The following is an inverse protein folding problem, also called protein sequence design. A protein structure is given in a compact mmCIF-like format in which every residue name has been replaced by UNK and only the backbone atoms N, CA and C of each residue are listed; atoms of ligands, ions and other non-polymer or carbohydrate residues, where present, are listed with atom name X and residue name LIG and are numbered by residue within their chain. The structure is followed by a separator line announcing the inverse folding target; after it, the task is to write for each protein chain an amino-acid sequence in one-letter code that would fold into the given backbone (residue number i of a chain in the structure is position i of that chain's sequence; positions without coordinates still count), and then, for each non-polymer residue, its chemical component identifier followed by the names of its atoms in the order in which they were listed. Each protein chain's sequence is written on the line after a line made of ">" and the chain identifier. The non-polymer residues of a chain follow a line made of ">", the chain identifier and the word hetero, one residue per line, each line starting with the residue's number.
data_IF_545980809324
#
_entry.id   IF_545980809324
#
_cell.length_a   1.000
_cell.length_b   1.000
_cell.length_c   1.000
_cell.angle_alpha   90.00
_cell.angle_beta   90.00
_cell.angle_gamma   90.00
#
_symmetry.space_group_name_H-M   'P 1'
#
loop_
_entity.id
_entity.type
_entity.pdbx_description
1 polymer ?
#
# COMPACT_ATOMS: atom_id res chain seq x y z
N UNK A 1 4.12 -24.36 -16.63
CA UNK A 1 5.16 -22.99 -16.19
C UNK A 1 4.90 -22.71 -15.26
N UNK A 2 5.68 -21.94 -14.14
CA UNK A 2 5.38 -21.14 -13.23
C UNK A 2 6.46 -20.19 -13.02
N UNK A 3 5.96 -18.57 -12.81
CA UNK A 3 7.04 -17.61 -12.60
C UNK A 3 6.56 -16.99 -11.49
N UNK A 4 7.84 -16.37 -11.07
CA UNK A 4 7.67 -15.60 -9.57
C UNK A 4 7.87 -13.82 -10.02
N UNK A 5 7.39 -13.04 -9.53
CA UNK A 5 7.52 -11.72 -9.91
C UNK A 5 7.81 -11.13 -8.35
N UNK A 6 8.17 -10.81 -7.52
CA UNK A 6 8.32 -9.89 -6.40
C UNK A 6 8.27 -8.57 -6.36
N UNK A 7 7.66 -8.02 -5.67
CA UNK A 7 7.39 -6.47 -5.71
C UNK A 7 8.86 -5.35 -5.42
N UNK A 8 8.75 -4.68 -6.15
CA UNK A 8 10.02 -3.85 -6.42
C UNK A 8 10.06 -2.20 -5.64
N UNK A 9 8.92 -2.30 -4.71
CA UNK A 9 8.49 -1.18 -4.17
C UNK A 9 7.02 -1.68 -3.45
N UNK A 10 7.00 -1.22 -1.78
CA UNK A 10 5.53 -1.76 -1.17
C UNK A 10 5.84 -0.38 0.12
N UNK A 11 4.93 -0.32 1.04
CA UNK A 11 4.19 0.55 1.81
C UNK A 11 3.03 0.28 2.03
N UNK A 12 2.93 0.95 3.48
CA UNK A 12 1.42 0.84 3.23
C UNK A 12 1.00 2.32 3.63
N UNK A 13 0.26 3.34 4.32
CA UNK A 13 -0.41 4.41 4.28
C UNK A 13 -1.66 4.51 5.11
N UNK A 14 -2.24 5.63 6.02
CA UNK A 14 -2.78 5.68 6.88
C UNK A 14 -3.08 7.00 7.20
N UNK A 15 -4.91 6.45 7.13
CA UNK A 15 -5.93 7.58 7.11
C UNK A 15 -5.91 8.43 8.39
N UNK A 16 -5.29 7.82 9.61
CA UNK A 16 -5.71 8.50 10.78
C UNK A 16 -5.20 9.95 10.93
N UNK A 17 -6.09 10.91 11.46
CA UNK A 17 -6.08 12.44 11.68
C UNK A 17 -6.02 11.97 12.64
N UNK A 18 -5.69 11.52 13.81
CA UNK A 18 -5.81 11.89 15.52
C UNK A 18 -3.83 11.24 15.46
N UNK A 19 -3.22 12.09 16.14
CA UNK A 19 -2.01 11.72 16.91
C UNK A 19 -2.37 11.29 18.00
N UNK A 20 -1.47 9.98 17.68
CA UNK A 20 -0.86 9.32 19.19
C UNK A 20 -0.75 10.42 20.43
N UNK A 21 -0.34 10.08 21.22
CA UNK A 21 -0.14 11.21 22.54
C UNK A 21 0.95 11.69 22.12
N UNK A 22 1.52 12.36 21.15
CA UNK A 22 2.78 12.71 20.61
C UNK A 22 2.72 13.81 19.02
N UNK A 23 1.15 14.13 19.05
CA UNK A 23 0.68 14.74 18.20
C UNK A 23 0.66 15.29 16.67
N UNK A 24 1.42 13.85 16.42
CA UNK A 24 1.59 13.88 14.67
C UNK A 24 0.29 13.36 14.46
N UNK A 25 0.27 13.91 13.04
CA UNK A 25 -0.82 13.33 11.58
C UNK A 25 -0.44 12.15 11.48
N UNK A 26 -0.70 10.95 11.57
CA UNK A 26 -0.71 9.59 11.09
C UNK A 26 -0.15 9.74 9.20
N UNK A 27 -1.71 10.81 8.76
CA UNK A 27 -1.46 10.90 7.26
C UNK A 27 -0.37 11.32 6.31
N UNK A 28 0.52 12.08 7.62
CA UNK A 28 1.86 12.56 7.39
C UNK A 28 2.98 11.46 7.29
N UNK A 29 2.61 10.44 7.58
CA UNK A 29 3.91 9.62 8.01
C UNK A 29 4.02 8.41 6.99
N UNK A 30 5.24 8.55 6.59
CA UNK A 30 5.69 7.19 5.80
C UNK A 30 6.42 6.24 5.92
N UNK A 31 5.69 4.76 5.61
CA UNK A 31 5.85 3.52 6.41
C UNK A 31 6.88 2.82 5.19
N UNK A 32 7.09 3.31 4.50
CA UNK A 32 8.73 2.46 3.05
C UNK A 32 9.52 1.79 3.62
N UNK A 33 9.78 1.88 4.78
CA UNK A 33 11.02 1.03 5.52
C UNK A 33 9.85 -0.27 6.53
N UNK A 34 9.18 -0.66 6.67
CA UNK A 34 8.40 -1.05 7.67
C UNK A 34 8.68 -2.93 7.23
N UNK A 35 8.66 -3.46 7.84
CA UNK A 35 9.08 -5.23 7.30
C UNK A 35 7.77 -5.50 7.46
N UNK A 36 6.82 -5.21 8.26
CA UNK A 36 5.19 -5.75 7.76
C UNK A 36 4.33 -4.71 7.94
N UNK A 37 3.83 -4.88 6.13
CA UNK A 37 2.66 -4.00 5.40
C UNK A 37 1.28 -4.14 6.77
N UNK A 38 1.03 -3.55 6.86
CA UNK A 38 -0.27 -3.35 8.16
C UNK A 38 -1.92 -2.86 6.75
N UNK A 39 -2.80 -3.84 7.12
CA UNK A 39 -3.82 -3.86 6.33
C UNK A 39 -5.12 -4.13 7.73
N UNK A 40 -5.99 -3.00 7.58
CA UNK A 40 -6.90 -3.10 8.31
C UNK A 40 -7.30 -2.05 8.70
N UNK A 41 -8.80 -1.52 9.63
CA UNK A 41 -9.72 -0.50 10.02
C UNK A 41 -9.42 -0.41 11.89
N UNK A 42 -9.12 0.47 12.10
CA UNK A 42 -8.99 0.88 13.59
C UNK A 42 -10.63 1.55 14.45
N UNK A 43 -11.12 1.18 15.47
CA UNK A 43 -12.06 1.44 15.96
C UNK A 43 -11.13 2.19 17.22
N UNK A 44 -12.06 3.44 17.46
CA UNK A 44 -12.30 4.09 18.46
C UNK A 44 -13.21 4.45 19.63
N UNK A 45 -13.57 3.58 20.72
CA UNK A 45 -15.12 4.43 21.24
C UNK A 45 -16.03 4.20 20.09
N UNK A 46 -15.94 3.20 19.51
CA UNK A 46 -17.29 2.90 18.59
C UNK A 46 -17.04 3.59 17.23
N UNK A 47 -16.42 4.42 17.28
CA UNK A 47 -16.40 5.24 15.82
C UNK A 47 -15.01 5.02 15.24
N UNK A 48 -15.10 5.09 13.82
CA UNK A 48 -13.88 4.87 13.18
C UNK A 48 -13.01 6.01 13.18
N UNK A 49 -11.56 5.40 13.25
CA UNK A 49 -10.48 6.31 13.71
C UNK A 49 -9.57 6.14 12.22
N UNK A 50 -9.27 4.76 11.85
CA UNK A 50 -7.89 5.05 10.75
C UNK A 50 -8.54 3.89 9.96
N UNK A 51 -8.17 3.68 8.81
CA UNK A 51 -7.87 2.89 8.29
C UNK A 51 -6.36 2.72 7.43
N UNK A 52 -5.62 1.22 7.07
CA UNK A 52 -4.48 1.74 6.38
C UNK A 52 -4.78 0.58 4.64
N UNK A 53 -4.51 0.84 3.92
CA UNK A 53 -4.19 0.86 2.56
C UNK A 53 -2.81 0.94 2.08
N UNK A 54 -2.43 -0.88 1.52
CA UNK A 54 -1.27 -1.39 0.77
C UNK A 54 -1.07 -0.81 -0.11
N UNK A 55 -0.05 -0.46 -0.56
CA UNK A 55 0.63 0.18 -2.06
C UNK A 55 2.35 -1.00 -2.88
N UNK A 56 1.51 -1.72 -3.53
CA UNK A 56 2.96 -2.28 -4.16
C UNK A 56 2.44 -2.51 -5.57
N UNK A 57 4.01 -2.10 -5.56
CA UNK A 57 4.19 -1.97 -7.19
C UNK A 57 5.34 -3.12 -7.70
N UNK A 58 5.43 -3.96 -9.06
CA UNK A 58 5.94 -4.97 -9.88
C UNK A 58 6.42 -4.02 -10.58
N UNK A 59 7.77 -4.77 -11.22
CA UNK A 59 8.28 -4.15 -12.46
C UNK A 59 7.89 -4.68 -14.05
N UNK A 60 6.84 -4.04 -14.32
CA UNK A 60 6.04 -3.84 -15.60
C UNK A 60 7.55 -4.72 -16.58
N UNK A 61 8.08 -3.73 -17.00
CA UNK A 61 8.77 -4.12 -17.65
C UNK A 61 9.43 -5.61 -17.72
N UNK A 62 9.49 -6.13 -16.55
CA UNK A 62 10.25 -7.02 -16.15
C UNK A 62 8.93 -8.29 -16.31
N UNK A 63 8.10 -8.20 -16.14
CA UNK A 63 6.51 -9.10 -16.65
C UNK A 63 6.38 -9.13 -18.19
N UNK A 64 6.65 -7.70 -19.07
CA UNK A 64 6.11 -7.86 -20.60
C UNK A 64 7.55 -8.92 -21.00
N UNK A 65 8.87 -8.22 -20.81
CA UNK A 65 9.93 -8.75 -20.64
C UNK A 65 9.49 -10.59 -21.06
N UNK A 66 9.25 -10.86 -20.19
CA UNK A 66 9.44 -12.20 -19.65
C UNK A 66 7.83 -13.40 -20.24
N UNK A 67 6.72 -12.28 -20.53
CA UNK A 67 5.78 -12.66 -21.98
C UNK A 67 6.40 -12.89 -23.10
N UNK A 68 6.89 -11.95 -23.84
CA UNK A 68 7.00 -11.80 -25.13
C UNK A 68 8.24 -13.02 -25.41
N UNK A 69 9.57 -12.80 -24.51
CA UNK A 69 10.47 -14.01 -24.63
C UNK A 69 9.63 -15.35 -24.45
N UNK A 70 9.21 -15.58 -23.67
CA UNK A 70 8.18 -16.98 -23.43
C UNK A 70 7.26 -17.10 -24.63
N UNK A 71 6.69 -16.06 -25.69
CA UNK A 71 5.74 -16.12 -26.38
C UNK A 71 4.21 -16.29 -25.99
N UNK A 72 3.91 -15.99 -24.69
CA UNK A 72 2.51 -15.86 -23.87
C UNK A 72 1.94 -14.73 -24.67
N UNK A 73 0.93 -15.17 -25.30
CA UNK A 73 -0.11 -14.35 -25.50
C UNK A 73 -1.38 -13.84 -24.37
N UNK A 74 -1.55 -12.97 -24.79
CA UNK A 74 -2.62 -12.29 -23.97
C UNK A 74 -3.38 -13.22 -24.03
N UNK A 75 -4.58 -13.77 -22.51
CA UNK A 75 -5.99 -15.09 -22.59
C UNK A 75 -4.85 -16.62 -22.44
N UNK A 76 -3.49 -16.43 -22.55
CA UNK A 76 -2.75 -17.99 -22.24
C UNK A 76 -2.20 -18.09 -20.68
N UNK A 77 -2.44 -17.32 -20.13
CA UNK A 77 -2.11 -17.22 -18.87
C UNK A 77 -3.04 -16.60 -17.75
N UNK A 78 -2.63 -16.74 -16.61
CA UNK A 78 -3.42 -16.64 -15.21
C UNK A 78 -2.47 -16.06 -14.42
N UNK A 79 -2.46 -14.70 -13.90
CA UNK A 79 -1.94 -14.07 -12.83
C UNK A 79 -3.11 -14.42 -11.17
N UNK A 80 -2.33 -14.62 -10.49
CA UNK A 80 -2.37 -14.10 -8.94
C UNK A 80 -1.42 -13.43 -8.01
N UNK A 81 -1.80 -12.52 -6.75
CA UNK A 81 -1.25 -11.88 -5.78
C UNK A 81 -1.32 -12.92 -4.81
N UNK A 82 -0.38 -13.26 -4.29
CA UNK A 82 -0.10 -13.86 -3.08
C UNK A 82 0.53 -12.86 -2.35
N UNK A 83 -0.42 -12.94 -0.99
CA UNK A 83 0.00 -12.12 0.14
C UNK A 83 0.06 -13.30 1.47
N UNK A 84 1.03 -13.00 2.48
CA UNK A 84 1.29 -13.96 3.73
C UNK A 84 0.79 -13.61 4.68
N UNK A 85 0.40 -13.78 5.69
CA UNK A 85 0.30 -13.48 6.99
C UNK A 85 1.02 -13.30 7.71
N UNK A 86 1.61 -12.07 8.07
CA UNK A 86 2.90 -12.38 9.13
C UNK A 86 2.58 -12.07 10.54
N UNK A 87 1.19 -11.72 11.07
CA UNK A 87 0.85 -11.91 12.08
C UNK A 87 -0.77 -11.12 12.37
N UNK A 88 -1.53 -11.91 12.47
CA UNK A 88 -3.01 -11.55 12.64
C UNK A 88 -3.28 -11.52 14.19
N UNK A 89 -4.56 -10.17 14.26
CA UNK A 89 -4.96 -9.72 15.47
C UNK A 89 -6.09 -10.68 16.13
N UNK A 90 -6.09 -11.03 17.26
CA UNK A 90 -6.99 -11.95 17.84
C UNK A 90 -8.22 -11.27 17.91
N UNK A 91 -9.42 -11.97 17.50
CA UNK A 91 -10.79 -11.37 17.39
C UNK A 91 -10.95 -11.13 15.87
N UNK A 92 -10.65 -11.17 14.54
CA UNK A 92 -10.61 -11.23 13.57
C UNK A 92 -11.60 -11.77 13.29
N UNK A 93 -12.78 -11.38 12.10
CA UNK A 93 -14.35 -12.02 12.02
C UNK A 93 -13.43 -13.32 11.07
N UNK A 94 -14.17 -14.80 11.37
CA UNK A 94 -14.35 -15.97 10.24
C UNK A 94 -13.95 -15.62 8.57
N UNK A 95 -14.67 -14.55 8.70
CA UNK A 95 -14.51 -14.17 6.76
C UNK A 95 -14.36 -12.57 7.06
N UNK A 96 -13.43 -12.29 6.21
CA UNK A 96 -13.33 -11.17 5.44
C UNK A 96 -13.26 -10.53 4.09
N UNK A 97 -13.21 -9.90 3.50
CA UNK A 97 -13.03 -9.32 2.20
C UNK A 97 -11.82 -8.51 1.69
N UNK A 98 -10.52 -8.77 0.96
CA UNK A 98 -9.26 -7.50 0.58
C UNK A 98 -9.85 -7.62 -1.06
N UNK A 99 -10.42 -5.94 -0.91
CA UNK A 99 -10.18 -5.55 -2.70
C UNK A 99 -8.77 -4.94 -2.51
N UNK A 100 -8.15 -5.35 -3.95
CA UNK A 100 -7.18 -4.90 -4.56
C UNK A 100 -7.76 -4.00 -5.83
N UNK A 101 -7.26 -3.02 -5.89
CA UNK A 101 -7.24 -1.94 -6.92
C UNK A 101 -6.02 -1.32 -7.81
N UNK A 102 -6.39 -1.56 -9.16
CA UNK A 102 -5.32 -0.78 -9.76
C UNK A 102 -4.68 0.68 -9.19
N UNK A 103 -3.55 1.19 -8.76
CA UNK A 103 -2.89 2.50 -8.71
C UNK A 103 -3.24 3.13 -9.90
N UNK A 104 -3.19 4.75 -10.30
CA UNK A 104 -3.33 5.61 -11.29
C UNK A 104 -2.23 6.09 -11.08
N UNK A 105 -1.12 6.41 -10.43
CA UNK A 105 -0.36 7.65 -10.35
C UNK A 105 0.74 6.97 -9.43
N UNK A 106 1.99 7.44 -10.09
CA UNK A 106 2.97 7.25 -9.75
C UNK A 106 3.11 7.28 -7.79
N UNK A 107 3.88 7.04 -7.31
CA UNK A 107 4.34 7.29 -6.17
C UNK A 107 5.81 6.65 -5.57
N UNK A 108 6.58 7.59 -4.04
CA UNK A 108 7.84 6.99 -3.70
C UNK A 108 7.43 6.12 -2.63
N UNK A 109 8.32 4.83 -2.45
CA UNK A 109 8.15 4.39 -1.25
C UNK A 109 8.71 5.15 -0.31
N UNK A 110 9.83 5.79 -0.21
CA UNK A 110 9.90 6.31 0.89
C UNK A 110 11.07 5.32 2.16
N UNK A 111 11.06 6.19 3.12
CA UNK A 111 12.67 5.62 3.96
C UNK A 111 11.74 5.45 5.46
N UNK A 112 10.88 5.71 5.96
CA UNK A 112 10.15 5.98 6.67
C UNK A 112 9.91 4.20 7.47
N UNK A 113 9.70 4.70 9.10
CA UNK A 113 8.82 3.63 9.94
C UNK A 113 7.97 3.71 10.65
N UNK A 114 7.40 3.05 10.86
CA UNK A 114 6.21 3.13 11.94
C UNK A 114 6.60 3.47 13.44
N UNK A 115 7.94 3.43 14.21
CA UNK A 115 8.78 3.43 15.00
C UNK A 115 9.88 4.43 15.20
N UNK A 116 9.59 5.27 13.57
CA UNK A 116 10.76 6.56 13.72
C UNK A 116 10.55 7.92 14.71
N UNK A 117 11.39 8.15 15.11
CA UNK A 117 11.51 9.04 16.16
C UNK A 117 12.24 10.35 16.04
N UNK A 118 12.47 11.61 15.15
CA UNK A 118 10.79 12.00 14.63
C UNK A 118 10.04 11.57 13.40
N UNK A 119 9.33 11.15 13.17
CA UNK A 119 8.21 10.04 12.27
C UNK A 119 8.63 11.00 10.80
N UNK A 120 9.15 10.13 10.29
CA UNK A 120 10.10 10.63 8.94
C UNK A 120 8.77 10.42 7.80
N UNK A 121 8.53 11.87 7.02
CA UNK A 121 7.33 11.70 6.49
C UNK A 121 7.95 12.14 4.44
N UNK A 122 9.15 11.63 4.29
CA UNK A 122 9.89 11.74 2.98
C UNK A 122 9.04 9.97 2.28
N UNK A 123 8.68 10.07 1.01
CA UNK A 123 8.15 9.42 0.31
C UNK A 123 6.22 9.63 0.23
N UNK A 124 6.22 8.27 -0.28
CA UNK A 124 4.64 8.36 -0.28
C UNK A 124 3.49 8.61 1.46
N UNK A 125 2.32 8.90 1.88
CA UNK A 125 1.54 8.49 2.79
C UNK A 125 0.49 9.20 2.39
N UNK A 126 -0.69 8.80 3.19
CA UNK A 126 -2.27 9.09 2.94
C UNK A 126 -2.51 10.31 2.19
N UNK A 127 -1.50 11.50 2.75
CA UNK A 127 -1.58 13.01 1.73
C UNK A 127 -1.04 13.06 0.49
N UNK A 128 0.41 12.29 0.39
CA UNK A 128 1.30 13.18 -0.49
C UNK A 128 1.70 11.12 -1.35
N UNK A 129 1.83 11.50 -2.82
CA UNK A 129 2.27 10.70 -3.52
C UNK A 129 3.87 9.92 -3.51
N UNK A 130 4.72 11.44 -3.67
CA UNK A 130 5.23 11.99 -3.59
C UNK A 130 5.72 13.05 -2.19
N UNK A 131 6.87 12.91 -1.88
CA UNK A 131 7.08 14.15 -0.93
C UNK A 131 9.12 13.73 -0.39
N UNK A 132 9.44 15.08 -0.71
CA UNK A 132 10.97 14.99 -0.57
C UNK A 132 11.53 14.95 1.05
N UNK A 133 13.03 14.92 1.64
CA UNK A 133 13.08 15.13 2.91
C UNK A 133 12.75 16.44 3.35
N UNK A 134 13.41 17.22 2.52
CA UNK A 134 13.34 19.16 2.76
C UNK A 134 12.41 19.86 2.60
N UNK A 135 11.40 18.94 2.54
CA UNK A 135 9.93 19.49 1.80
C UNK A 135 9.89 20.37 0.66
N UNK A 136 10.90 20.31 -0.13
CA UNK A 136 10.97 21.27 -1.72
C UNK A 136 10.15 20.36 -2.79
N UNK A 137 9.88 19.17 -2.75
CA UNK A 137 8.82 18.05 -3.60
C UNK A 137 7.90 17.98 -2.37
N UNK A 138 6.72 18.55 -2.58
CA UNK A 138 5.29 17.57 -1.90
C UNK A 138 4.42 17.26 -2.87
N UNK A 139 3.99 16.31 -3.43
CA UNK A 139 3.07 16.37 -4.54
C UNK A 139 1.59 15.30 -3.78
N UNK A 140 0.59 15.69 -4.13
CA UNK A 140 -0.85 15.01 -3.00
C UNK A 140 -1.13 14.44 -4.13
N UNK A 141 -1.96 12.73 -3.79
CA UNK A 141 -2.89 12.42 -4.36
C UNK A 141 -3.86 13.29 -5.13
N UNK A 142 -4.03 12.55 -6.18
CA UNK A 142 -5.99 13.09 -6.47
C UNK A 142 -6.70 12.93 -6.08
N UNK A 143 -6.92 12.15 -5.21
CA UNK A 143 -7.62 11.68 -4.61
C UNK A 143 -6.99 11.19 -2.88
N UNK A 144 -7.26 11.52 -2.22
CA UNK A 144 -6.49 11.16 -1.08
C UNK A 144 -6.96 9.83 -0.50
N UNK A 145 -5.52 9.20 -0.03
CA UNK A 145 -5.00 7.80 0.68
C UNK A 145 -4.90 6.92 -0.89
N UNK A 146 -4.30 7.83 -1.94
CA UNK A 146 -3.89 6.86 -3.02
C UNK A 146 -5.30 6.88 -4.28
N UNK A 147 -5.16 7.79 -5.45
CA UNK A 147 -5.90 7.25 -6.53
C UNK A 147 -6.16 5.85 -7.39
N UNK A 148 -7.18 5.67 -7.09
CA UNK A 148 -7.35 3.92 -7.89
C UNK A 148 -8.32 3.90 -8.74
N UNK A 149 -8.47 2.90 -9.73
CA UNK A 149 -9.41 2.94 -10.36
C UNK A 149 -10.39 1.58 -9.53
N UNK A 150 -11.37 1.66 -9.02
CA UNK A 150 -12.85 1.54 -8.08
C UNK A 150 -13.59 0.22 -9.61
N UNK A 151 -13.42 0.78 -10.72
CA UNK A 151 -14.18 -0.22 -11.61
C UNK A 151 -13.24 -1.27 -12.26
N UNK A 152 -12.56 -1.26 -11.36
CA UNK A 152 -11.23 -2.59 -11.70
C UNK A 152 -10.94 -3.84 -10.53
N UNK A 153 -11.74 -3.64 -9.44
CA UNK A 153 -11.59 -3.96 -8.12
C UNK A 153 -11.76 -5.16 -8.23
N UNK A 154 -10.66 -6.15 -8.03
CA UNK A 154 -10.59 -7.69 -7.73
C UNK A 154 -10.77 -7.74 -6.44
N UNK A 155 -12.08 -8.57 -6.13
CA UNK A 155 -12.01 -8.59 -4.64
C UNK A 155 -11.89 -9.96 -3.98
N UNK A 156 -10.68 -10.59 -3.19
CA UNK A 156 -10.46 -11.91 -2.80
C UNK A 156 -11.36 -12.05 -1.30
N UNK A 157 -11.68 -12.94 -1.48
CA UNK A 157 -12.74 -13.55 -0.09
C UNK A 157 -11.35 -14.74 0.29
N UNK A 158 -11.52 -14.78 1.84
CA UNK A 158 -11.02 -16.12 2.22
C UNK A 158 -12.01 -16.82 2.90
#
# INVERSE_FOLDING_TARGET
>A
MHKHFHATKDTFINSGSNSDTTGIDQRDQNYGQDQILQLGKKMYNESFDSNTRVLVQFDNNNIKTYLSSSNISIGNYSASLRLYEANGTQGLPASYSISVHPILEEWDEGLGKSVDEPKTTQGCSYKYRKKSRDGAIEIEWSQGGGSFASSSALTAVQ
#
